data_IF_651901575106
#
_entry.id   IF_651901575106
#
_cell.length_a   1.000
_cell.length_b   1.000
_cell.length_c   1.000
_cell.angle_alpha   90.00
_cell.angle_beta   90.00
_cell.angle_gamma   90.00
#
_symmetry.space_group_name_H-M   'P 1'
#
loop_
_entity.id
_entity.type
_entity.pdbx_description
1 polymer ?
#
# COMPACT_ATOMS: atom_id res chain seq x y z
N UNK A 1 -11.48 4.89 -23.08
CA UNK A 1 -11.51 4.93 -21.76
C UNK A 1 -11.74 6.66 -20.31
N UNK A 2 -12.72 6.22 -19.65
CA UNK A 2 -13.19 7.25 -18.72
C UNK A 2 -12.22 7.99 -17.71
N UNK A 3 -11.75 8.89 -17.81
CA UNK A 3 -10.80 9.72 -16.52
C UNK A 3 -12.30 9.82 -15.79
N UNK A 4 -11.62 9.69 -14.49
CA UNK A 4 -12.73 10.14 -13.26
C UNK A 4 -11.73 10.60 -12.39
N UNK A 5 -12.86 11.69 -12.16
CA UNK A 5 -11.40 12.37 -10.15
C UNK A 5 -12.34 12.17 -9.19
N UNK A 6 -11.72 11.45 -8.33
CA UNK A 6 -12.39 10.44 -7.32
C UNK A 6 -13.18 11.71 -6.54
N UNK A 7 -11.71 12.74 -5.68
CA UNK A 7 -12.70 13.74 -5.28
C UNK A 7 -13.48 14.68 -5.79
N UNK A 8 -14.26 14.47 -6.87
CA UNK A 8 -15.30 15.42 -7.80
C UNK A 8 -15.94 14.39 -8.01
N UNK A 9 -16.14 13.03 -7.70
CA UNK A 9 -17.19 11.67 -7.46
C UNK A 9 -18.59 11.81 -7.01
N UNK A 10 -19.76 11.60 -6.94
CA UNK A 10 -20.74 11.24 -6.29
C UNK A 10 -20.27 10.36 -5.11
N UNK A 11 -20.57 10.33 -4.10
CA UNK A 11 -19.98 9.63 -2.81
C UNK A 11 -21.56 8.73 -2.09
N UNK A 12 -20.93 8.13 -1.83
CA UNK A 12 -22.14 7.41 -0.84
C UNK A 12 -21.38 7.29 0.85
N UNK A 13 -21.62 7.72 1.84
CA UNK A 13 -21.14 7.52 3.37
C UNK A 13 -21.60 5.73 3.48
N UNK A 14 -20.50 4.76 3.96
CA UNK A 14 -20.50 3.40 4.13
C UNK A 14 -19.66 3.07 4.78
N UNK A 15 -20.24 2.41 5.72
CA UNK A 15 -20.16 1.83 7.42
C UNK A 15 -19.27 1.22 7.41
N UNK A 16 -18.79 0.97 8.28
CA UNK A 16 -17.29 -0.04 8.62
C UNK A 16 -16.90 -0.53 10.00
N UNK A 17 -16.90 -1.23 10.29
CA UNK A 17 -16.96 -2.39 11.79
C UNK A 17 -14.61 -2.12 11.34
N UNK A 18 -14.39 -0.74 11.57
CA UNK A 18 -12.58 -0.82 11.35
C UNK A 18 -12.05 -0.83 12.80
N UNK A 19 -10.88 -0.64 12.47
CA UNK A 19 -10.12 0.06 13.83
C UNK A 19 -10.18 1.73 14.58
N UNK A 20 -10.43 2.34 13.28
CA UNK A 20 -9.85 4.01 13.54
C UNK A 20 -11.34 4.53 12.75
N UNK A 21 -11.93 3.74 11.63
CA UNK A 21 -13.17 4.10 10.96
C UNK A 21 -14.55 3.77 11.66
N UNK A 22 -15.56 4.50 11.57
CA UNK A 22 -16.66 4.14 11.63
C UNK A 22 -17.65 3.78 10.28
N UNK A 23 -17.32 5.27 9.49
CA UNK A 23 -18.11 5.47 8.04
C UNK A 23 -16.93 6.11 7.65
N UNK A 24 -17.16 6.21 6.20
CA UNK A 24 -16.43 7.24 5.40
C UNK A 24 -17.27 7.02 4.36
N UNK A 25 -16.75 8.51 3.33
CA UNK A 25 -17.83 8.77 2.01
C UNK A 25 -16.30 8.07 1.27
N UNK A 26 -17.33 7.62 0.65
CA UNK A 26 -16.65 6.53 -0.51
C UNK A 26 -17.34 6.80 -1.99
N UNK A 27 -16.53 6.64 -3.27
CA UNK A 27 -16.95 7.26 -4.53
C UNK A 27 -17.55 6.38 -5.04
N UNK A 28 -18.67 6.62 -5.61
CA UNK A 28 -19.86 5.11 -5.89
C UNK A 28 -19.35 4.47 -7.74
N UNK A 29 -18.73 5.29 -8.31
CA UNK A 29 -18.24 4.59 -9.40
C UNK A 29 -17.45 3.26 -8.89
N UNK A 30 -16.77 2.83 -7.11
CA UNK A 30 -16.81 1.40 -7.25
C UNK A 30 -18.01 0.49 -6.67
N UNK A 31 -18.98 0.71 -6.89
CA UNK A 31 -20.53 0.16 -6.72
C UNK A 31 -20.66 -0.78 -7.99
N UNK A 32 -20.28 -2.12 -7.60
CA UNK A 32 -21.12 -3.10 -8.79
C UNK A 32 -19.71 -3.02 -10.07
N UNK A 33 -18.57 -2.51 -9.47
CA UNK A 33 -17.43 -2.08 -10.52
C UNK A 33 -16.41 -3.31 -9.99
N UNK A 34 -15.67 -4.48 -11.16
CA UNK A 34 -14.65 -5.05 -10.89
C UNK A 34 -13.40 -3.78 -10.85
N UNK A 35 -13.03 -3.76 -9.58
CA UNK A 35 -12.32 -2.87 -9.21
C UNK A 35 -10.73 -3.33 -9.06
N UNK A 36 -9.83 -3.28 -10.31
CA UNK A 36 -8.57 -3.39 -10.51
C UNK A 36 -7.28 -1.93 -9.67
N UNK A 37 -7.07 -2.29 -8.81
CA UNK A 37 -5.59 -1.63 -8.12
C UNK A 37 -4.46 -1.55 -8.55
N UNK A 38 -3.90 -0.57 -9.27
CA UNK A 38 -2.38 -0.76 -10.43
C UNK A 38 -1.46 0.30 -8.68
N UNK A 39 -0.69 -0.04 -8.45
CA UNK A 39 -0.06 -0.13 -7.35
C UNK A 39 1.66 0.33 -7.66
N UNK A 40 2.47 1.17 -7.29
CA UNK A 40 3.69 1.14 -7.80
C UNK A 40 4.39 0.49 -6.38
N UNK A 41 5.57 -0.50 -6.78
CA UNK A 41 6.70 -0.99 -5.18
C UNK A 41 7.55 0.14 -5.06
N UNK A 42 7.08 0.80 -3.88
CA UNK A 42 7.88 1.87 -3.18
C UNK A 42 8.07 2.01 -1.69
N UNK A 43 9.15 2.27 -1.27
CA UNK A 43 8.84 2.65 -0.06
C UNK A 43 8.38 3.90 0.49
N UNK A 44 8.03 4.17 2.10
CA UNK A 44 7.25 5.16 2.11
C UNK A 44 7.64 5.49 3.62
N UNK A 45 7.71 6.46 3.82
CA UNK A 45 8.48 7.19 5.63
C UNK A 45 7.42 6.63 6.45
N UNK A 46 5.93 6.86 6.22
CA UNK A 46 4.94 6.39 7.37
C UNK A 46 4.55 5.15 7.27
N UNK A 47 4.74 4.18 6.48
CA UNK A 47 3.51 2.83 5.98
C UNK A 47 5.27 2.01 5.65
N UNK A 48 6.19 1.95 5.52
CA UNK A 48 7.59 1.59 5.06
C UNK A 48 7.45 1.00 4.11
N UNK A 49 6.36 0.82 3.54
CA UNK A 49 5.82 -0.04 2.31
C UNK A 49 4.69 0.74 1.61
N UNK A 50 4.92 1.20 0.18
CA UNK A 50 3.14 1.42 -0.78
C UNK A 50 3.36 0.49 -1.58
N UNK A 51 2.13 -0.20 -2.05
CA UNK A 51 1.60 -1.55 -2.65
C UNK A 51 0.34 -1.36 -2.58
N UNK A 52 -0.47 -2.13 -2.66
CA UNK A 52 -1.91 -2.67 -3.09
C UNK A 52 -2.87 -1.92 -2.07
N UNK A 53 -2.63 -2.04 -0.62
CA UNK A 53 -3.31 -1.88 1.08
C UNK A 53 -3.20 -0.15 0.98
N UNK A 54 -1.77 0.53 0.45
CA UNK A 54 -1.55 1.77 0.68
C UNK A 54 -2.66 2.67 -0.37
N UNK A 55 -2.44 1.92 -1.75
CA UNK A 55 -2.86 2.36 -2.83
C UNK A 55 -4.48 3.03 -2.80
N UNK A 56 -5.33 2.35 -1.84
CA UNK A 56 -6.42 2.33 -1.62
C UNK A 56 -7.04 3.85 -0.97
N UNK A 57 -6.13 4.00 -0.24
CA UNK A 57 -5.56 5.51 0.52
C UNK A 57 -5.51 6.93 0.02
N UNK A 58 -5.07 6.25 -1.77
CA UNK A 58 -5.30 7.55 -2.52
C UNK A 58 -6.76 7.42 -3.16
N UNK A 59 -7.27 6.44 -3.06
CA UNK A 59 -8.90 6.54 -3.24
C UNK A 59 -9.34 7.05 -2.53
N UNK A 60 -9.45 7.27 -1.36
CA UNK A 60 -10.11 7.96 -0.69
C UNK A 60 -10.71 9.65 -1.20
N UNK A 61 -11.95 9.79 -1.07
CA UNK A 61 -12.46 11.35 -1.79
C UNK A 61 -12.27 12.42 -0.75
N UNK A 62 -11.59 12.20 0.33
CA UNK A 62 -11.14 12.72 1.56
C UNK A 62 -9.75 13.65 1.29
N UNK A 63 -9.78 14.73 0.83
CA UNK A 63 -8.84 16.01 0.56
C UNK A 63 -7.85 15.84 1.04
N UNK A 64 -7.60 16.57 2.36
CA UNK A 64 -7.06 16.72 3.42
C UNK A 64 -7.12 14.83 4.69
N UNK A 65 -5.79 14.18 3.99
CA UNK A 65 -5.49 12.85 4.21
C UNK A 65 -4.74 12.85 5.51
N UNK A 66 -3.61 14.19 5.77
CA UNK A 66 -2.71 14.37 7.38
C UNK A 66 -3.60 14.14 8.34
N UNK A 67 -4.66 14.36 8.38
CA UNK A 67 -5.73 14.08 9.47
C UNK A 67 -5.57 12.89 9.86
N UNK A 68 -5.27 12.02 8.91
CA UNK A 68 -5.10 10.52 9.16
C UNK A 68 -3.83 9.37 9.77
N UNK A 69 -2.65 10.40 9.74
CA UNK A 69 -1.53 9.73 9.75
C UNK A 69 -1.34 9.71 11.22
N UNK A 70 -1.93 10.00 12.54
CA UNK A 70 -1.49 9.40 13.67
C UNK A 70 -1.87 8.14 13.29
N UNK A 71 -2.58 7.69 12.51
CA UNK A 71 -3.72 6.49 12.62
C UNK A 71 -3.48 5.55 11.01
N UNK A 72 -2.40 5.80 10.45
CA UNK A 72 -2.67 5.75 8.96
C UNK A 72 -2.60 4.07 9.11
N UNK A 73 -2.02 3.02 9.86
CA UNK A 73 -2.32 1.66 9.55
C UNK A 73 -3.18 1.44 9.81
N UNK A 74 -4.60 1.90 10.73
CA UNK A 74 -5.89 1.54 11.15
C UNK A 74 -6.58 1.77 9.77
N UNK A 75 -6.52 3.40 9.59
CA UNK A 75 -7.08 4.03 8.34
C UNK A 75 -6.84 2.93 6.97
N UNK A 76 -5.81 2.58 6.43
CA UNK A 76 -5.33 2.07 5.43
C UNK A 76 -6.47 0.68 5.10
N UNK A 77 -6.12 -0.07 6.81
CA UNK A 77 -6.57 -1.56 6.83
C UNK A 77 -8.38 -0.83 6.83
N UNK A 78 -8.96 -0.24 7.34
CA UNK A 78 -10.28 0.22 7.13
C UNK A 78 -10.94 0.72 6.14
N UNK A 79 -10.22 1.35 5.09
CA UNK A 79 -10.36 1.75 4.08
C UNK A 79 -10.15 0.37 3.29
N UNK A 80 -9.71 -0.20 2.98
CA UNK A 80 -9.53 -1.84 2.33
C UNK A 80 -10.69 -2.57 2.60
N UNK A 81 -11.34 -2.49 3.75
CA UNK A 81 -12.60 -3.07 4.04
C UNK A 81 -13.65 -2.58 3.40
N UNK A 82 -13.59 -1.31 3.38
CA UNK A 82 -14.83 -0.51 2.21
C UNK A 82 -14.47 -0.02 1.44
N UNK A 83 -13.21 -0.55 0.31
CA UNK A 83 -12.94 -0.58 -0.77
C UNK A 83 -12.23 -1.72 -1.24
N UNK A 84 -12.39 -2.95 -1.39
CA UNK A 84 -11.71 -4.00 -1.25
C UNK A 84 -11.41 -4.32 -2.75
N UNK A 85 -10.09 -3.79 -3.55
CA UNK A 85 -9.68 -4.50 -4.69
C UNK A 85 -9.83 -6.19 -5.48
N UNK A 86 -10.81 -6.12 -6.22
CA UNK A 86 -10.99 -7.75 -6.62
C UNK A 86 -9.87 -8.17 -7.29
N UNK A 87 -8.60 -7.56 -7.78
CA UNK A 87 -7.50 -7.37 -8.44
C UNK A 87 -6.53 -6.82 -8.21
N UNK A 88 -5.14 -7.09 -7.34
CA UNK A 88 -3.89 -5.89 -7.24
C UNK A 88 -2.81 -6.32 -8.16
N UNK A 89 -2.18 -5.12 -9.08
CA UNK A 89 -1.38 -5.23 -9.74
C UNK A 89 -0.37 -4.19 -9.18
N UNK A 90 0.76 -4.53 -9.65
CA UNK A 90 1.99 -4.04 -8.59
C UNK A 90 3.33 -3.75 -9.16
N UNK A 91 3.30 -2.88 -10.29
CA UNK A 91 4.45 -2.45 -10.67
C UNK A 91 5.72 -2.70 -9.91
N UNK A 92 6.15 -3.11 -10.19
CA UNK A 92 7.69 -2.97 -9.69
C UNK A 92 9.10 -2.87 -10.64
N UNK A 93 8.55 -2.86 -12.04
CA UNK A 93 10.12 -2.37 -12.64
C UNK A 93 10.97 -1.54 -12.93
N UNK A 94 10.51 -0.05 -12.26
CA UNK A 94 10.81 0.58 -11.46
C UNK A 94 10.75 1.21 -10.68
N UNK A 95 11.04 0.36 -9.30
CA UNK A 95 10.32 0.49 -8.12
C UNK A 95 11.17 1.75 -7.41
N UNK A 96 10.29 2.20 -6.27
CA UNK A 96 11.31 3.64 -5.57
C UNK A 96 11.72 2.69 -4.15
N UNK A 97 12.78 2.82 -4.12
CA UNK A 97 13.51 2.83 -2.53
C UNK A 97 13.97 3.95 -1.81
N UNK A 98 14.52 3.27 -0.49
CA UNK A 98 15.42 4.57 0.44
C UNK A 98 14.66 4.52 1.17
N UNK A 99 14.89 5.55 2.55
CA UNK A 99 14.46 5.51 3.73
C UNK A 99 13.30 6.53 3.58
N UNK A 100 13.12 7.76 2.57
CA UNK A 100 11.99 8.89 2.76
C UNK A 100 10.90 8.65 1.37
N UNK A 101 10.70 7.37 0.97
CA UNK A 101 10.30 8.06 -0.39
C UNK A 101 8.44 8.33 -0.37
N UNK A 102 8.26 8.96 -0.90
CA UNK A 102 8.17 9.58 -2.36
C UNK A 102 8.83 10.53 -2.35
N UNK A 103 9.72 11.25 -1.79
CA UNK A 103 10.24 12.46 -1.77
C UNK A 103 11.42 12.47 -2.11
N UNK A 104 12.25 11.23 -1.47
CA UNK A 104 13.49 11.29 -1.50
C UNK A 104 13.94 9.48 -2.01
N UNK A 105 13.17 9.03 -2.65
CA UNK A 105 12.94 7.86 -2.92
C UNK A 105 14.35 7.61 -3.85
N UNK A 106 15.00 6.66 -4.51
CA UNK A 106 16.16 6.25 -5.06
C UNK A 106 15.30 5.14 -6.41
N UNK A 107 15.45 4.73 -7.57
CA UNK A 107 15.03 4.03 -8.63
C UNK A 107 15.71 3.02 -8.27
N UNK A 108 15.10 2.14 -7.99
CA UNK A 108 15.17 0.69 -7.88
C UNK A 108 14.70 -0.23 -9.23
N UNK A 109 15.74 -0.81 -10.33
CA UNK A 109 15.42 -1.32 -11.43
C UNK A 109 14.74 -3.16 -10.71
N UNK A 110 13.84 -3.36 -10.53
CA UNK A 110 13.89 -4.66 -10.17
C UNK A 110 13.20 -5.26 -11.19
N UNK A 111 12.63 -4.95 -12.28
CA UNK A 111 11.95 -5.83 -13.39
C UNK A 111 10.91 -6.59 -13.23
N UNK A 112 10.20 -6.38 -12.22
CA UNK A 112 9.14 -7.19 -11.83
C UNK A 112 7.87 -6.71 -11.94
N UNK A 113 6.49 -7.35 -12.27
CA UNK A 113 5.37 -7.15 -11.92
C UNK A 113 4.36 -8.25 -10.75
N UNK A 114 4.22 -7.49 -9.83
CA UNK A 114 3.59 -9.12 -8.79
C UNK A 114 1.76 -8.73 -8.68
N UNK A 115 1.10 -9.85 -9.21
CA UNK A 115 -0.29 -9.71 -8.97
C UNK A 115 -0.90 -10.89 -8.06
N UNK A 116 -2.12 -10.14 -7.93
CA UNK A 116 -2.75 -10.97 -7.06
C UNK A 116 -4.52 -10.97 -6.31
N UNK A 117 -5.29 -11.69 -6.33
CA UNK A 117 -6.41 -11.06 -5.73
C UNK A 117 -6.87 -10.76 -4.43
N UNK A 118 -5.84 -11.33 -3.36
CA UNK A 118 -5.67 -10.96 -2.24
C UNK A 118 -4.20 -9.82 -2.32
N UNK A 119 -4.92 -8.40 -1.18
CA UNK A 119 -4.62 -7.82 -1.17
C UNK A 119 -3.39 -7.98 0.02
N UNK A 120 -3.41 -8.53 1.04
CA UNK A 120 -2.61 -8.89 2.15
C UNK A 120 -1.73 -9.57 1.30
N UNK A 121 -1.85 -10.54 0.64
CA UNK A 121 -0.49 -11.59 0.15
C UNK A 121 -0.06 -10.96 -1.39
N UNK A 122 -0.50 -10.29 -1.80
CA UNK A 122 -0.12 -9.49 -2.72
C UNK A 122 1.48 -8.36 -2.20
N UNK A 123 0.50 -7.50 -0.79
CA UNK A 123 1.80 -6.74 -0.32
C UNK A 123 2.78 -7.31 0.65
N UNK A 124 2.25 -8.29 1.22
CA UNK A 124 3.19 -9.50 1.97
C UNK A 124 4.23 -9.61 0.85
N UNK A 125 4.22 -10.40 0.07
CA UNK A 125 5.23 -11.08 -0.85
C UNK A 125 5.75 -9.60 -1.18
N UNK A 126 5.17 -8.18 -2.06
CA UNK A 126 6.38 -7.46 -1.63
C UNK A 126 7.10 -7.01 -0.94
N UNK A 127 6.68 -6.73 0.52
CA UNK A 127 7.00 -6.35 1.52
C UNK A 127 8.99 -7.60 2.03
N UNK A 128 8.61 -8.52 1.53
CA UNK A 128 9.52 -9.59 1.50
C UNK A 128 10.75 -9.67 0.67
N UNK A 129 9.94 -9.38 -0.73
CA UNK A 129 11.11 -8.84 -2.07
C UNK A 129 11.62 -7.60 -1.82
N UNK A 130 11.29 -6.53 -1.29
CA UNK A 130 11.74 -5.28 -0.65
C UNK A 130 12.72 -5.54 0.42
N UNK A 131 13.00 -6.74 0.93
CA UNK A 131 14.05 -6.85 2.52
C UNK A 131 13.00 -6.53 3.25
N UNK A 132 11.77 -6.38 3.47
CA UNK A 132 11.11 -5.96 4.94
C UNK A 132 10.46 -7.35 5.56
N UNK A 133 10.06 -7.08 6.63
CA UNK A 133 9.61 -8.17 7.56
C UNK A 133 8.18 -7.85 7.87
N UNK A 134 7.35 -8.53 6.49
CA UNK A 134 5.98 -7.76 6.59
C UNK A 134 5.31 -8.22 7.55
N UNK A 135 5.72 -8.79 9.01
CA UNK A 135 5.04 -8.90 10.41
C UNK A 135 5.25 -7.40 11.17
N UNK A 136 6.14 -6.96 10.77
CA UNK A 136 6.94 -5.76 11.32
C UNK A 136 5.85 -4.58 10.93
N UNK A 137 4.91 -4.37 9.77
CA UNK A 137 4.69 -3.65 8.65
C UNK A 137 2.74 -3.34 9.13
N UNK A 138 2.76 -2.40 9.90
CA UNK A 138 1.35 -2.05 10.79
C UNK A 138 0.33 -2.88 9.95
N UNK A 139 0.15 -2.16 8.97
CA UNK A 139 -1.08 -1.71 8.03
C UNK A 139 -1.27 -3.30 7.04
N UNK A 140 -0.31 -3.99 6.96
CA UNK A 140 -0.23 -5.05 6.30
C UNK A 140 -0.78 -5.71 7.76
N UNK A 141 -0.29 -6.10 8.42
CA UNK A 141 -0.66 -6.65 9.96
C UNK A 141 -2.18 -6.18 10.17
N UNK A 142 -2.86 -5.24 10.27
CA UNK A 142 -4.07 -4.63 10.48
C UNK A 142 -5.34 -5.36 9.23
N UNK A 143 -4.71 -4.76 8.21
CA UNK A 143 -5.47 -6.05 7.01
C UNK A 143 -6.06 -7.22 7.54
N UNK A 144 -4.70 -8.09 7.57
CA UNK A 144 -4.55 -9.04 8.35
C UNK A 144 -6.14 -9.52 9.00
N UNK A 145 -5.70 -9.21 9.81
CA UNK A 145 -6.69 -9.25 10.91
C UNK A 145 -7.63 -8.37 11.13
N UNK A 146 -7.97 -7.60 10.10
CA UNK A 146 -9.70 -7.26 9.80
C UNK A 146 -10.28 -8.90 8.56
N UNK A 147 -9.50 -9.59 8.37
CA UNK A 147 -9.87 -10.40 7.35
C UNK A 147 -10.07 -10.06 6.11
N UNK A 148 -9.24 -9.19 5.87
CA UNK A 148 -9.10 -8.52 4.17
C UNK A 148 -8.67 -9.73 3.47
N UNK A 149 -7.25 -9.94 3.92
CA UNK A 149 -6.62 -11.11 3.57
C UNK A 149 -5.96 -11.91 4.06
N UNK A 150 -4.90 -12.79 3.80
CA UNK A 150 -3.92 -13.31 4.50
C UNK A 150 -2.78 -13.33 4.23
N UNK A 151 -1.80 -13.39 5.41
CA UNK A 151 -0.06 -13.07 5.13
C UNK A 151 0.61 -14.56 4.39
N UNK A 152 -0.30 -15.49 4.64
CA UNK A 152 -0.08 -16.82 3.74
C UNK A 152 -0.01 -16.85 2.36
N UNK A 153 0.61 -17.42 1.17
CA UNK A 153 0.68 -17.04 0.52
C UNK A 153 0.89 -17.93 -0.55
N UNK A 154 0.88 -18.79 -1.39
CA UNK A 154 1.90 -19.38 -2.89
C UNK A 154 2.28 -18.19 -3.58
N UNK A 155 3.29 -18.64 -4.32
CA UNK A 155 4.01 -17.60 -5.14
C UNK A 155 4.11 -18.43 -6.55
N UNK A 156 3.30 -18.14 -7.15
CA UNK A 156 3.98 -18.93 -8.92
C UNK A 156 4.36 -18.06 -9.69
N UNK A 157 6.01 -18.28 -9.96
CA UNK A 157 6.73 -17.21 -10.63
C UNK A 157 7.58 -17.96 -11.20
N UNK A 158 8.43 -16.99 -12.02
CA UNK A 158 9.38 -17.79 -12.82
C UNK A 158 11.08 -17.55 -12.45
N UNK A 159 11.53 -18.02 -11.44
CA UNK A 159 12.81 -17.70 -10.36
C UNK A 159 12.41 -16.52 -9.34
N UNK A 160 11.40 -15.74 -9.11
CA UNK A 160 11.42 -14.44 -8.53
C UNK A 160 11.40 -14.83 -7.12
N UNK A 161 11.51 -15.98 -6.32
CA UNK A 161 11.67 -16.34 -4.84
C UNK A 161 13.23 -16.02 -4.38
N UNK A 162 14.00 -15.96 -5.83
CA UNK A 162 15.84 -15.83 -5.84
C UNK A 162 15.99 -14.39 -5.57
N UNK A 163 15.36 -13.41 -5.87
CA UNK A 163 15.75 -11.79 -6.16
C UNK A 163 14.97 -11.05 -4.88
N UNK A 164 15.92 -11.04 -4.35
CA UNK A 164 15.38 -9.72 -3.08
C UNK A 164 16.47 -8.65 -3.54
N UNK A 165 15.53 -7.56 -3.74
CA UNK A 165 16.08 -6.38 -3.80
C UNK A 165 16.25 -5.55 -2.47
N UNK A 166 17.35 -4.32 -2.51
CA UNK A 166 17.24 -3.76 -0.98
C UNK A 166 17.00 -2.54 -1.39
N UNK A 167 15.84 -2.31 -1.17
CA UNK A 167 14.79 -1.13 -1.10
C UNK A 167 15.16 -0.34 0.39
N UNK A 168 15.72 -1.04 1.28
CA UNK A 168 16.36 -0.10 2.31
C UNK A 168 16.72 1.08 2.13
N UNK A 169 17.92 1.28 1.19
CA UNK A 169 19.04 1.74 0.84
C UNK A 169 20.18 1.80 2.23
N UNK A 170 21.42 2.58 1.92
CA UNK A 170 22.28 2.77 2.68
C UNK A 170 22.06 2.34 4.35
N UNK A 171 22.02 1.67 5.09
CA UNK A 171 22.46 2.30 6.52
C UNK A 171 23.03 3.36 6.94
N UNK A 172 24.17 4.04 6.32
CA UNK A 172 24.43 5.58 6.65
C UNK A 172 23.50 6.36 5.86
N UNK A 173 22.81 6.58 4.85
CA UNK A 173 21.86 7.25 4.56
C UNK A 173 20.43 7.25 5.29
N UNK A 174 20.08 6.23 5.93
CA UNK A 174 19.45 6.10 6.99
C UNK A 174 19.84 6.98 8.26
N UNK A 175 20.68 6.87 8.37
CA UNK A 175 21.23 7.35 9.42
C UNK A 175 21.29 8.66 9.75
N UNK A 176 22.08 9.35 8.60
CA UNK A 176 21.84 11.34 8.56
C UNK A 176 20.56 11.13 8.00
N UNK A 177 19.29 11.14 7.69
CA UNK A 177 18.30 11.44 7.60
C UNK A 177 17.24 11.49 8.40
N UNK A 178 17.68 10.55 9.68
CA UNK A 178 17.39 10.28 11.00
C UNK A 178 17.52 11.55 12.16
N UNK A 179 19.21 11.74 11.63
CA UNK A 179 19.72 13.18 12.28
C UNK A 179 19.24 14.12 11.85
N UNK A 180 18.92 14.18 10.83
CA UNK A 180 18.53 15.77 9.96
C UNK A 180 16.77 15.96 9.72
N UNK A 181 16.05 15.19 10.23
CA UNK A 181 14.76 15.01 11.04
C UNK A 181 14.83 15.36 12.70
N UNK A 182 15.95 15.51 13.44
CA UNK A 182 15.74 15.68 14.37
C UNK A 182 15.87 17.60 14.78
N UNK A 183 16.43 18.32 13.86
CA UNK A 183 16.44 19.13 13.67
C UNK A 183 15.19 20.48 13.28
#
# INVERSE_FOLDING_TARGET
AQWVNLAKCPTAIKKVQGYYLKEAPIATVFDGSYFISLAKLKTNRLSTTTCILKNQFGCSTIVDKKIYHPHLAEVIADLNKLMHPDFGIVDGIIGQGGPQGPAFGMPIHSQVIIAGKDPVAVDTACARMMGFNPRTIAHIRRAAQLGIGSMQYQLVSDGLEKMAWNYRGNPLERMIINIGLRL
#
